data_IF_308579422355
#
_entry.id   IF_308579422355
#
_cell.length_a   1.000
_cell.length_b   1.000
_cell.length_c   1.000
_cell.angle_alpha   90.00
_cell.angle_beta   90.00
_cell.angle_gamma   90.00
#
_symmetry.space_group_name_H-M   'P 1'
#
loop_
_entity.id
_entity.type
_entity.pdbx_description
1 polymer ?
#
# COMPACT_ATOMS: atom_id res chain seq x y z
N UNK A 1 6.83 -21.55 1.25
CA UNK A 1 5.40 -21.04 1.70
C UNK A 1 4.16 -21.60 0.95
N UNK A 2 3.49 -22.97 1.24
CA UNK A 2 2.47 -23.53 0.21
C UNK A 2 0.61 -22.48 0.51
N UNK A 3 0.79 -21.21 0.57
CA UNK A 3 -0.43 -20.35 0.05
C UNK A 3 -0.37 -20.05 -1.74
N UNK A 4 -1.97 -19.84 -1.19
CA UNK A 4 -2.59 -19.21 -3.11
C UNK A 4 -3.52 -18.33 -2.74
N UNK A 5 -3.77 -17.48 -1.74
CA UNK A 5 -5.00 -16.82 -1.23
C UNK A 5 -4.82 -16.00 -0.41
N UNK A 6 -5.44 -15.01 0.61
CA UNK A 6 -5.32 -14.52 1.71
C UNK A 6 -5.94 -15.61 2.53
N UNK A 7 -6.85 -15.90 2.36
CA UNK A 7 -7.72 -16.92 3.27
C UNK A 7 -6.57 -18.28 3.73
N UNK A 8 -5.95 -19.14 2.88
CA UNK A 8 -4.73 -19.84 3.18
C UNK A 8 -3.49 -18.89 3.86
N UNK A 9 -3.26 -17.58 3.94
CA UNK A 9 -2.38 -17.03 4.26
C UNK A 9 -2.48 -17.11 5.60
N UNK A 10 -3.41 -16.41 5.83
CA UNK A 10 -4.32 -16.08 7.30
C UNK A 10 -4.37 -17.55 8.13
N UNK A 11 -4.73 -18.83 7.78
CA UNK A 11 -4.69 -19.53 8.12
C UNK A 11 -3.08 -20.13 8.33
N UNK A 12 -2.54 -20.09 7.47
CA UNK A 12 -0.97 -20.71 7.27
C UNK A 12 -0.11 -19.85 8.93
N UNK A 13 -0.52 -18.60 8.75
CA UNK A 13 -0.34 -17.77 9.71
C UNK A 13 -0.46 -18.29 11.20
N UNK A 14 -1.67 -18.63 11.47
CA UNK A 14 -1.81 -18.68 12.59
C UNK A 14 -1.62 -20.46 13.47
N UNK A 15 -1.03 -20.69 12.30
CA UNK A 15 -0.86 -22.59 12.42
C UNK A 15 0.53 -23.08 12.63
N UNK A 16 1.27 -21.66 12.18
CA UNK A 16 2.95 -21.68 11.99
C UNK A 16 3.57 -20.79 13.49
N UNK A 17 4.09 -21.75 14.04
CA UNK A 17 4.94 -21.41 15.69
C UNK A 17 5.59 -20.26 14.85
N UNK A 18 4.99 -18.64 16.22
CA UNK A 18 6.19 -17.91 15.95
C UNK A 18 5.38 -17.12 14.45
N UNK A 19 4.63 -17.55 13.93
CA UNK A 19 3.84 -16.64 12.81
C UNK A 19 4.30 -16.74 11.40
N UNK A 20 4.24 -15.95 10.85
CA UNK A 20 4.70 -15.57 9.79
C UNK A 20 5.04 -13.78 9.53
N UNK A 21 6.41 -13.66 8.98
CA UNK A 21 7.38 -12.96 9.25
C UNK A 21 6.58 -11.95 7.67
N UNK A 22 6.57 -10.55 7.88
CA UNK A 22 6.33 -9.82 7.14
C UNK A 22 7.37 -8.38 6.55
N UNK A 23 7.81 -8.37 5.53
CA UNK A 23 8.78 -6.71 5.43
C UNK A 23 7.41 -5.98 4.81
N UNK A 24 7.90 -4.26 5.26
CA UNK A 24 7.25 -3.37 4.70
C UNK A 24 8.42 -2.05 4.72
N UNK A 25 7.81 -0.91 4.20
CA UNK A 25 8.82 0.49 3.77
C UNK A 25 9.43 0.42 5.30
N UNK A 26 9.34 0.11 6.80
CA UNK A 26 9.52 0.88 7.60
C UNK A 26 8.02 0.68 8.72
N UNK A 27 8.33 1.26 10.52
CA UNK A 27 7.66 1.68 11.06
C UNK A 27 6.78 2.99 10.58
N UNK A 28 5.44 2.68 11.03
CA UNK A 28 4.77 3.66 10.68
C UNK A 28 4.35 3.84 9.00
N UNK A 29 5.26 3.28 8.28
CA UNK A 29 4.39 3.81 7.01
C UNK A 29 3.14 2.96 6.65
N UNK A 30 2.20 3.09 5.53
CA UNK A 30 1.06 2.48 4.83
C UNK A 30 1.29 1.09 5.16
N UNK A 31 2.33 0.24 4.20
CA UNK A 31 1.99 -0.99 4.72
C UNK A 31 2.72 -1.61 5.49
N UNK A 32 2.90 -1.04 6.85
CA UNK A 32 2.60 -1.66 8.02
C UNK A 32 1.56 -1.10 9.20
N UNK A 33 0.71 -0.28 8.95
CA UNK A 33 -0.32 0.02 9.07
C UNK A 33 -1.46 -1.19 8.91
N UNK A 34 -1.17 -1.46 7.71
CA UNK A 34 -2.06 -2.57 6.18
C UNK A 34 -1.74 -3.74 7.30
N UNK A 35 -0.60 -4.18 7.40
CA UNK A 35 -0.32 -5.62 8.18
C UNK A 35 -0.92 -5.60 9.44
N UNK A 36 -0.94 -4.79 10.18
CA UNK A 36 -1.21 -4.38 11.71
C UNK A 36 -2.86 -4.45 11.39
N UNK A 37 -3.00 -4.11 10.60
CA UNK A 37 -5.08 -3.73 10.45
C UNK A 37 -5.50 -5.05 10.06
N UNK A 38 -4.78 -5.86 8.75
CA UNK A 38 -5.31 -7.29 8.88
C UNK A 38 -4.76 -8.16 10.21
N UNK A 39 -3.96 -8.44 10.90
CA UNK A 39 -4.10 -8.47 12.24
C UNK A 39 -5.01 -8.42 12.95
N UNK A 40 -5.35 -7.32 13.44
CA UNK A 40 -6.52 -6.92 14.02
C UNK A 40 -7.94 -6.91 13.57
N UNK A 41 -8.46 -7.16 12.51
CA UNK A 41 -9.42 -7.98 11.67
C UNK A 41 -9.76 -9.53 11.65
N UNK A 42 -7.84 -10.15 11.18
CA UNK A 42 -8.26 -11.50 11.10
C UNK A 42 -8.21 -12.54 12.16
N UNK A 43 -7.12 -12.09 13.10
CA UNK A 43 -6.29 -12.47 14.39
C UNK A 43 -5.29 -13.34 13.26
N UNK A 44 -5.16 -12.89 12.71
CA UNK A 44 -3.43 -13.41 11.89
C UNK A 44 -2.55 -12.85 12.81
N UNK A 45 -0.97 -14.22 12.64
CA UNK A 45 -0.27 -14.05 13.24
C UNK A 45 0.88 -13.78 12.48
N UNK A 46 0.78 -12.09 12.22
CA UNK A 46 2.41 -11.65 11.11
C UNK A 46 3.16 -11.42 12.46
N UNK A 47 4.54 -11.28 11.96
CA UNK A 47 5.62 -10.40 12.26
C UNK A 47 5.90 -9.27 11.73
N UNK A 48 6.23 -8.14 12.40
CA UNK A 48 6.65 -7.22 11.28
C UNK A 48 7.98 -7.16 11.54
N UNK A 49 8.90 -7.13 10.28
CA UNK A 49 10.28 -6.43 9.92
C UNK A 49 10.20 -5.44 9.18
N UNK A 50 10.59 -4.66 9.81
CA UNK A 50 11.19 -2.95 9.38
C UNK A 50 11.88 -3.12 8.20
N UNK A 51 12.17 -2.23 7.40
CA UNK A 51 13.14 -2.27 6.22
C UNK A 51 13.10 -0.51 6.17
N UNK A 52 14.49 0.09 5.47
CA UNK A 52 14.79 1.42 5.10
C UNK A 52 13.62 1.67 4.35
N UNK A 53 13.40 1.00 3.25
CA UNK A 53 12.31 1.18 2.51
C UNK A 53 12.32 -0.15 1.49
N UNK A 54 10.69 -0.18 0.61
CA UNK A 54 9.78 -1.48 0.12
C UNK A 54 11.14 -2.52 -0.70
N UNK A 55 12.51 -1.18 -1.41
CA UNK A 55 13.28 -2.15 -2.38
C UNK A 55 14.10 -3.54 -1.60
N UNK A 56 14.24 -3.01 -0.54
CA UNK A 56 15.19 -4.35 0.31
C UNK A 56 13.81 -5.34 0.65
N UNK A 57 13.58 -5.15 1.17
CA UNK A 57 12.32 -6.09 1.65
C UNK A 57 12.11 -7.04 0.43
N UNK A 58 11.58 -6.48 -0.66
CA UNK A 58 11.68 -6.92 -2.20
C UNK A 58 12.64 -7.84 -2.51
N UNK A 59 13.85 -7.20 -2.55
CA UNK A 59 14.81 -8.07 -2.48
C UNK A 59 14.80 -9.76 -1.76
N UNK A 60 14.64 -9.32 -0.25
CA UNK A 60 14.52 -10.25 0.52
C UNK A 60 13.25 -11.78 0.60
N UNK A 61 12.17 -10.91 -0.31
CA UNK A 61 11.04 -11.75 -0.78
C UNK A 61 11.66 -12.56 -2.23
N UNK A 62 12.27 -12.08 -3.18
CA UNK A 62 12.77 -12.66 -4.08
C UNK A 62 13.61 -13.99 -4.14
N UNK A 63 14.64 -13.86 -2.98
CA UNK A 63 15.95 -13.70 -2.42
C UNK A 63 15.34 -15.34 -1.47
N UNK A 64 14.03 -15.60 -0.94
CA UNK A 64 13.47 -16.28 -0.54
C UNK A 64 14.35 -16.39 1.15
N UNK A 65 14.84 -15.32 2.00
CA UNK A 65 15.03 -14.93 3.11
C UNK A 65 14.01 -13.99 3.54
N UNK A 66 12.80 -13.82 3.25
CA UNK A 66 11.31 -13.01 3.56
C UNK A 66 9.96 -13.59 3.23
N UNK A 67 9.22 -14.52 4.04
CA UNK A 67 8.57 -14.93 3.18
C UNK A 67 7.40 -14.13 2.48
N UNK A 68 7.40 -13.12 2.81
CA UNK A 68 5.94 -12.48 2.29
C UNK A 68 6.39 -10.54 2.49
N UNK A 69 5.74 -9.68 1.74
CA UNK A 69 6.00 -8.15 2.10
C UNK A 69 5.04 -7.22 1.90
N UNK A 70 4.26 -6.46 2.93
CA UNK A 70 3.49 -5.70 2.14
C UNK A 70 4.75 -4.61 1.80
N UNK A 71 3.69 -3.70 0.36
CA UNK A 71 4.38 -3.00 -0.30
C UNK A 71 4.08 -1.85 -1.47
N UNK A 72 4.11 -1.09 -2.09
CA UNK A 72 3.26 -0.44 -3.26
C UNK A 72 3.30 -1.40 -4.05
N UNK A 73 2.04 -1.15 -4.90
CA UNK A 73 2.51 -1.61 -6.20
C UNK A 73 3.52 -1.47 -6.80
N UNK A 74 3.78 -0.18 -7.40
CA UNK A 74 4.71 -0.03 -8.33
C UNK A 74 6.23 -0.91 -8.08
N UNK A 75 6.49 -1.07 -6.68
CA UNK A 75 7.66 -1.34 -6.48
C UNK A 75 7.69 -3.26 -6.97
N UNK A 76 6.18 -4.30 -6.20
CA UNK A 76 6.16 -5.44 -6.69
C UNK A 76 5.91 -5.93 -8.10
N UNK A 77 5.02 -5.09 -8.94
CA UNK A 77 4.45 -4.69 -10.35
C UNK A 77 5.57 -5.78 -11.22
N UNK A 78 6.83 -5.33 -11.24
CA UNK A 78 7.45 -5.76 -12.22
C UNK A 78 7.95 -7.40 -11.64
N UNK A 79 8.24 -7.33 -10.39
CA UNK A 79 9.12 -8.82 -9.88
C UNK A 79 7.60 -9.82 -10.14
N UNK A 80 6.08 -9.24 -10.10
CA UNK A 80 4.67 -10.14 -9.96
C UNK A 80 4.76 -10.34 -11.47
N UNK A 81 4.78 -9.75 -12.77
CA UNK A 81 4.77 -9.66 -13.91
C UNK A 81 6.05 -10.76 -14.56
N UNK A 82 6.98 -10.91 -13.60
CA UNK A 82 8.13 -11.92 -14.35
C UNK A 82 8.14 -13.66 -13.23
N UNK A 83 6.80 -13.35 -12.41
CA UNK A 83 6.70 -14.34 -11.51
C UNK A 83 7.40 -14.92 -10.63
N UNK A 84 8.31 -14.09 -10.81
CA UNK A 84 9.21 -13.85 -9.31
C UNK A 84 8.63 -14.18 -7.89
N UNK A 85 7.65 -13.31 -7.72
CA UNK A 85 6.48 -12.80 -6.32
C UNK A 85 5.00 -13.42 -7.02
N UNK A 86 4.70 -14.42 -5.98
CA UNK A 86 2.85 -14.11 -5.82
C UNK A 86 2.66 -13.00 -5.72
N UNK A 87 1.21 -11.87 -5.77
CA UNK A 87 0.56 -10.82 -5.20
C UNK A 87 -1.02 -11.95 -4.84
N UNK A 88 -0.84 -11.68 -3.72
CA UNK A 88 -1.89 -12.34 -3.01
C UNK A 88 -3.19 -11.75 -2.44
N UNK A 89 -3.11 -10.41 -2.44
CA UNK A 89 -4.63 -9.51 -2.43
C UNK A 89 -3.72 -8.05 -2.47
N UNK A 90 -4.72 -7.16 -3.23
CA UNK A 90 -4.51 -5.46 -3.27
C UNK A 90 -5.35 -5.14 -1.96
N UNK A 91 -4.92 -4.09 -1.25
CA UNK A 91 -4.99 -3.35 -0.28
C UNK A 91 -6.47 -1.99 -0.64
N UNK A 92 -6.62 -2.02 -1.64
CA UNK A 92 -7.46 -1.04 -2.38
C UNK A 92 -9.14 -1.70 -2.00
N UNK A 93 -9.89 -0.26 -2.19
CA UNK A 93 -11.17 -0.91 -2.30
C UNK A 93 -11.50 -1.68 -3.35
N UNK A 94 -10.94 -1.87 -4.56
CA UNK A 94 -11.31 -2.34 -5.67
C UNK A 94 -9.93 -2.97 -6.30
N UNK A 95 -10.36 -3.72 -7.05
CA UNK A 95 -8.95 -4.48 -7.81
C UNK A 95 -8.19 -3.62 -8.92
N UNK A 96 -6.60 -3.31 -8.97
CA UNK A 96 -6.52 -2.57 -9.47
C UNK A 96 -6.30 -3.41 -11.47
N UNK A 97 -6.31 -2.11 -12.29
CA UNK A 97 -6.03 -2.60 -13.53
C UNK A 97 -5.51 -3.02 -13.90
N UNK A 98 -4.11 -2.84 -13.23
CA UNK A 98 -3.00 -3.96 -13.71
C UNK A 98 -2.60 -5.27 -12.96
N UNK A 99 -3.55 -5.50 -12.21
CA UNK A 99 -3.24 -6.67 -11.39
C UNK A 99 -4.69 -7.28 -11.19
N UNK A 100 -5.87 -7.55 -12.56
CA UNK A 100 -6.90 -7.45 -12.89
C UNK A 100 -7.87 -8.60 -11.80
N UNK A 101 -6.76 -9.68 -11.82
CA UNK A 101 -6.60 -11.15 -11.52
C UNK A 101 -6.77 -11.30 -9.71
N UNK A 102 -6.27 -9.92 -9.01
CA UNK A 102 -5.81 -10.28 -7.63
C UNK A 102 -6.70 -9.87 -6.85
N UNK A 103 -6.80 -10.62 -6.38
CA UNK A 103 -8.53 -9.92 -5.39
C UNK A 103 -7.99 -8.82 -4.44
N UNK A 104 -9.19 -8.41 -3.84
CA UNK A 104 -8.76 -7.05 -3.08
C UNK A 104 -9.02 -7.82 -1.83
N UNK A 105 -8.23 -7.14 -0.54
CA UNK A 105 -8.40 -8.13 0.84
C UNK A 105 -9.92 -7.94 1.32
N UNK A 106 -10.49 -7.02 0.61
CA UNK A 106 -11.90 -7.27 1.14
C UNK A 106 -13.09 -8.37 0.45
N UNK A 107 -12.78 -8.81 -0.83
CA UNK A 107 -13.42 -9.67 -1.31
C UNK A 107 -12.72 -10.78 -0.86
N UNK A 108 -11.46 -11.07 -0.66
CA UNK A 108 -10.81 -11.88 0.59
C UNK A 108 -11.07 -12.61 1.69
N UNK A 109 -12.23 -11.86 2.11
CA UNK A 109 -13.02 -12.06 3.88
C UNK A 109 -12.60 -11.57 4.55
N UNK A 110 -12.46 -10.14 4.33
CA UNK A 110 -12.25 -9.03 5.36
C UNK A 110 -12.84 -7.74 4.82
N UNK A 111 -14.34 -7.93 5.18
CA UNK A 111 -15.05 -6.72 4.54
C UNK A 111 -14.74 -5.43 5.43
N UNK A 112 -14.57 -4.33 4.81
CA UNK A 112 -14.36 -2.86 4.57
C UNK A 112 -12.70 -2.57 4.88
N UNK A 113 -12.04 -3.68 4.63
CA UNK A 113 -10.62 -3.39 4.16
C UNK A 113 -10.05 -2.91 3.50
N UNK A 114 -9.67 -1.49 3.50
CA UNK A 114 -8.76 -0.40 2.52
C UNK A 114 -7.83 0.16 3.46
N UNK A 115 -6.72 -0.05 2.55
CA UNK A 115 -5.62 0.30 3.01
C UNK A 115 -4.63 1.04 1.43
N UNK A 116 -5.09 2.59 1.53
CA UNK A 116 -4.31 2.81 -0.06
C UNK A 116 -3.82 3.98 0.52
N UNK A 117 -2.66 3.82 -0.67
CA UNK A 117 -1.55 4.96 -0.53
C UNK A 117 -1.66 6.09 -1.79
N UNK A 118 -1.58 7.07 -1.50
CA UNK A 118 -1.13 8.28 -2.86
C UNK A 118 0.13 8.71 -2.61
N UNK A 119 0.14 9.56 -3.96
CA UNK A 119 1.63 10.16 -3.86
C UNK A 119 1.36 11.72 -4.15
N UNK A 120 1.52 12.67 -3.38
CA UNK A 120 1.31 13.91 -3.71
C UNK A 120 2.03 14.87 -3.50
N UNK A 121 2.23 16.50 -3.45
CA UNK A 121 3.14 17.38 -3.75
C UNK A 121 2.51 18.27 -2.66
N UNK A 122 3.31 18.74 -1.57
CA UNK A 122 2.61 19.51 -0.82
C UNK A 122 4.19 20.99 -0.73
N UNK A 123 3.11 21.75 -0.11
CA UNK A 123 3.98 23.44 -0.41
C UNK A 123 4.02 23.76 1.24
N UNK A 124 5.23 24.82 1.54
CA UNK A 124 4.79 25.50 3.06
C UNK A 124 3.28 26.18 3.07
N UNK A 125 2.89 26.11 4.50
CA UNK A 125 1.66 26.21 4.90
C UNK A 125 1.40 27.73 4.71
N UNK A 126 2.53 28.65 3.95
CA UNK A 126 2.26 30.31 4.02
C UNK A 126 2.15 30.69 2.29
N UNK A 127 2.38 29.36 1.46
CA UNK A 127 2.75 29.66 0.03
C UNK A 127 1.39 30.51 -0.61
N UNK A 128 1.10 31.34 -1.45
CA UNK A 128 0.16 32.17 -1.65
C UNK A 128 -0.66 31.29 -2.90
N UNK A 129 -1.22 31.60 -2.62
CA UNK A 129 -3.01 30.62 -3.29
C UNK A 129 -2.40 30.75 -5.16
N UNK A 130 -2.16 32.10 -5.92
CA UNK A 130 -1.11 32.38 -7.26
C UNK A 130 -0.53 30.89 -7.33
N UNK A 131 0.47 30.47 -6.55
CA UNK A 131 1.25 29.86 -6.90
C UNK A 131 1.03 28.64 -6.54
N UNK A 132 0.15 27.90 -5.71
CA UNK A 132 -0.32 26.94 -5.66
C UNK A 132 -1.57 26.35 -6.92
N UNK A 133 -2.03 27.46 -7.03
CA UNK A 133 -3.42 27.38 -7.91
C UNK A 133 -2.17 26.83 -10.12
N UNK A 134 -1.21 27.79 -9.82
CA UNK A 134 -0.15 27.63 -10.95
C UNK A 134 0.18 26.05 -11.05
N UNK A 135 0.80 25.86 -9.84
CA UNK A 135 1.27 24.22 -9.61
C UNK A 135 0.31 23.39 -9.80
N UNK A 136 -0.85 23.02 -9.31
CA UNK A 136 -1.96 22.35 -9.35
C UNK A 136 -2.41 22.16 -10.91
N UNK A 137 -2.28 23.56 -11.71
CA UNK A 137 -2.95 23.73 -13.31
C UNK A 137 -1.41 22.59 -14.12
N UNK A 138 -0.61 22.72 -13.90
CA UNK A 138 0.83 22.03 -14.48
C UNK A 138 0.71 20.79 -14.22
N UNK A 139 0.58 19.94 -12.74
CA UNK A 139 0.16 18.88 -12.31
C UNK A 139 -0.70 17.93 -13.14
N UNK A 140 -1.78 18.90 -12.51
CA UNK A 140 -3.22 18.20 -13.59
C UNK A 140 -3.21 18.04 -14.99
N UNK A 141 -2.23 19.10 -16.05
CA UNK A 141 -2.04 18.74 -16.99
C UNK A 141 -0.66 16.90 -17.22
N UNK A 142 0.22 17.32 -16.53
CA UNK A 142 1.11 16.32 -16.90
C UNK A 142 0.89 15.10 -16.19
N UNK A 143 -0.13 15.05 -15.85
CA UNK A 143 -0.84 13.43 -15.53
C UNK A 143 -1.26 13.07 -16.17
N UNK A 144 -2.27 13.60 -16.96
CA UNK A 144 -2.96 13.39 -17.76
C UNK A 144 -1.95 13.22 -19.16
N UNK A 145 -0.91 13.40 -19.59
CA UNK A 145 -0.48 13.03 -20.80
C UNK A 145 -0.42 11.94 -20.87
N UNK A 146 -0.73 11.45 -22.48
CA UNK A 146 -0.99 10.32 -22.24
C UNK A 146 0.43 9.46 -22.32
N UNK A 147 1.54 9.40 -22.51
CA UNK A 147 2.68 9.07 -22.35
C UNK A 147 2.96 8.80 -20.46
N UNK A 148 2.47 9.95 -19.51
CA UNK A 148 2.85 9.73 -18.17
C UNK A 148 2.05 9.13 -18.00
N UNK A 149 0.58 9.23 -18.41
CA UNK A 149 -0.46 8.15 -17.73
C UNK A 149 -0.21 7.05 -17.76
N UNK A 150 0.10 6.19 -19.17
CA UNK A 150 0.28 5.34 -19.42
C UNK A 150 1.64 4.52 -18.52
N UNK A 151 2.73 5.62 -18.45
CA UNK A 151 3.62 4.89 -17.25
C UNK A 151 3.39 4.92 -16.10
N UNK A 152 2.49 5.58 -15.05
CA UNK A 152 2.30 5.51 -14.03
C UNK A 152 1.40 4.24 -13.81
N UNK A 153 0.54 3.75 -14.91
CA UNK A 153 -0.56 2.57 -15.25
C UNK A 153 0.33 1.37 -15.75
N UNK A 154 1.44 1.34 -16.13
CA UNK A 154 2.66 0.40 -16.43
C UNK A 154 2.95 0.00 -15.10
N UNK A 155 2.90 0.96 -14.04
CA UNK A 155 3.51 0.63 -12.89
C UNK A 155 2.43 0.63 -11.28
N UNK A 156 1.32 0.69 -12.24
CA UNK A 156 0.02 0.06 -11.75
C UNK A 156 -0.12 1.20 -10.52
N UNK A 157 0.42 2.52 -10.58
CA UNK A 157 -0.13 3.84 -10.40
C UNK A 157 -1.62 4.27 -11.21
N UNK A 158 -2.40 4.78 -10.41
CA UNK A 158 -3.61 5.27 -11.04
C UNK A 158 -2.78 7.12 -11.43
N UNK A 159 -3.34 7.91 -11.76
CA UNK A 159 -3.07 8.92 -12.01
C UNK A 159 -4.15 9.70 -11.88
N UNK A 160 -3.77 10.72 -10.58
CA UNK A 160 -4.87 11.77 -10.07
C UNK A 160 -4.44 13.02 -10.38
N UNK A 161 -5.27 13.76 -10.75
CA UNK A 161 -5.19 15.24 -11.09
C UNK A 161 -6.02 15.98 -10.12
N UNK A 162 -6.09 15.85 -8.90
CA UNK A 162 -7.35 16.57 -8.11
C UNK A 162 -6.58 17.63 -7.69
N UNK A 163 -7.71 18.62 -6.74
CA UNK A 163 -7.83 19.81 -6.47
C UNK A 163 -7.24 19.92 -5.26
N UNK A 164 -6.65 21.13 -4.98
CA UNK A 164 -5.85 20.90 -3.95
C UNK A 164 -6.79 20.81 -2.37
N UNK A 165 -8.34 21.36 -2.85
CA UNK A 165 -9.04 20.91 -1.68
C UNK A 165 -9.79 19.81 -1.61
N UNK A 166 -9.48 18.56 -2.92
CA UNK A 166 -9.96 17.36 -2.53
C UNK A 166 -8.75 16.89 -1.88
N UNK A 167 -7.40 17.36 -2.53
CA UNK A 167 -5.90 16.69 -1.82
C UNK A 167 -6.35 16.42 -0.23
N UNK A 168 -6.49 18.02 0.25
CA UNK A 168 -6.96 18.45 1.44
C UNK A 168 -7.89 17.18 2.58
N UNK A 169 -9.56 17.23 1.70
CA UNK A 169 -10.08 16.30 2.35
C UNK A 169 -9.37 14.81 2.19
N UNK A 170 -8.69 14.48 1.32
CA UNK A 170 -8.28 12.53 1.37
C UNK A 170 -7.31 12.83 2.42
N UNK A 171 -6.21 13.85 2.89
CA UNK A 171 -5.35 13.88 3.89
C UNK A 171 -5.90 13.74 5.36
N UNK A 172 -6.75 14.58 5.58
CA UNK A 172 -7.84 14.81 6.86
C UNK A 172 -8.39 13.63 6.92
N UNK A 173 -9.41 12.98 5.86
CA UNK A 173 -9.77 11.41 5.79
C UNK A 173 -9.03 10.81 6.61
N UNK A 174 -7.90 10.39 5.76
CA UNK A 174 -6.74 9.34 6.05
C UNK A 174 -5.94 9.55 7.74
N UNK A 175 -5.67 11.17 7.72
CA UNK A 175 -5.61 11.14 9.19
C UNK A 175 -5.98 10.34 10.43
N UNK A 176 -7.47 10.65 10.01
CA UNK A 176 -8.46 9.89 11.38
C UNK A 176 -8.39 8.97 10.46
N UNK A 177 -8.45 7.92 10.12
CA UNK A 177 -8.30 6.68 9.71
C UNK A 177 -7.55 6.18 10.28
N UNK A 178 -6.36 6.36 10.10
CA UNK A 178 -5.27 5.66 10.43
C UNK A 178 -4.60 6.20 11.83
N UNK A 179 -5.28 7.24 12.21
CA UNK A 179 -5.02 7.37 13.53
C UNK A 179 -5.55 5.91 14.57
N UNK A 180 -6.96 5.48 14.27
CA UNK A 180 -7.48 4.96 14.99
C UNK A 180 -7.19 3.13 14.62
N UNK A 181 -6.41 3.25 13.45
CA UNK A 181 -5.58 1.86 13.17
C UNK A 181 -4.48 1.66 14.03
N UNK A 182 -3.80 3.14 14.11
CA UNK A 182 -2.24 3.43 15.00
C UNK A 182 -2.59 2.77 16.34
N UNK A 183 -3.55 3.77 16.97
CA UNK A 183 -4.56 2.50 18.24
C UNK A 183 -4.47 2.31 18.78
N UNK A 184 -5.27 1.44 17.58
CA UNK A 184 -6.01 -0.18 17.72
C UNK A 184 -4.56 -1.38 17.75
N UNK A 185 -3.25 -0.93 16.92
CA UNK A 185 -2.53 -1.65 16.50
C UNK A 185 -1.40 -1.39 17.66
N UNK A 186 -1.50 -0.19 18.46
CA UNK A 186 -0.80 -0.08 19.69
C UNK A 186 0.57 0.52 18.86
N UNK A 187 1.07 1.06 18.06
CA UNK A 187 1.73 1.45 17.05
C UNK A 187 2.82 2.10 17.23
N UNK A 188 3.97 2.28 17.45
CA UNK A 188 4.63 3.52 18.14
C UNK A 188 5.74 3.98 17.22
N UNK A 189 6.16 5.00 17.17
CA UNK A 189 7.32 5.19 15.91
C UNK A 189 7.92 6.07 17.28
N UNK A 190 9.50 5.73 17.55
CA UNK A 190 10.08 6.22 18.60
C UNK A 190 10.50 7.50 18.23
#
# INVERSE_FOLDING_TARGET
>A
MPVTDLPSLIAYSKSTPGGVSYGSAGTGSTPHLAGELLKVKTGAHFEHIPYKGGGQAMADVVGGTLPMLYTAVAGAYPFVQRGQVKAIAVSSAKRLASLPKVPTVAESGVPGFEVNSWIGILAPAKTPQPIIDRLQKELNYVVHIPEIKERLASLGIESSGNTPAQFRAEIEHDLKKYADVVKTANIRVD
#
